data_IF_159815612037
#
_entry.id   IF_159815612037
#
_cell.length_a   1.000
_cell.length_b   1.000
_cell.length_c   1.000
_cell.angle_alpha   90.00
_cell.angle_beta   90.00
_cell.angle_gamma   90.00
#
_symmetry.space_group_name_H-M   'P 1'
#
loop_
_entity.id
_entity.type
_entity.pdbx_description
1 polymer ?
#
# COMPACT_ATOMS: atom_id res chain seq x y z
N UNK A 1 59.03 5.87 -77.68
CA UNK A 1 58.27 5.42 -76.35
C UNK A 1 57.88 3.85 -76.43
N UNK A 2 58.83 3.19 -75.75
CA UNK A 2 57.95 1.76 -75.89
C UNK A 2 56.97 1.66 -74.47
N UNK A 3 55.97 0.88 -75.16
CA UNK A 3 54.29 1.11 -73.96
C UNK A 3 54.72 0.21 -72.55
N UNK A 4 55.93 -0.61 -72.66
CA UNK A 4 56.21 -1.46 -71.55
C UNK A 4 56.68 -0.31 -70.01
N UNK A 5 57.72 1.16 -70.49
CA UNK A 5 58.26 2.27 -69.63
C UNK A 5 56.89 2.63 -69.11
N UNK A 6 56.08 3.25 -70.28
CA UNK A 6 54.71 3.76 -69.50
C UNK A 6 54.13 3.12 -68.61
N UNK A 7 53.27 1.88 -68.26
CA UNK A 7 53.10 1.03 -67.94
C UNK A 7 53.36 0.75 -66.49
N UNK A 8 54.67 0.44 -66.84
CA UNK A 8 55.73 0.41 -65.77
C UNK A 8 55.71 1.81 -64.61
N UNK A 9 55.82 3.19 -65.18
CA UNK A 9 55.92 3.87 -64.41
C UNK A 9 54.16 4.32 -64.04
N UNK A 10 53.08 4.41 -64.72
CA UNK A 10 51.77 3.99 -64.35
C UNK A 10 51.64 2.85 -63.17
N UNK A 11 51.71 1.87 -63.41
CA UNK A 11 52.00 0.78 -62.00
C UNK A 11 52.72 1.64 -60.94
N UNK A 12 53.75 1.99 -60.92
CA UNK A 12 54.63 2.65 -60.15
C UNK A 12 53.69 3.75 -58.75
N UNK A 13 53.48 4.43 -59.66
CA UNK A 13 52.40 5.90 -59.51
C UNK A 13 50.98 5.26 -58.64
N UNK A 14 50.38 3.96 -59.58
CA UNK A 14 49.08 3.36 -58.81
C UNK A 14 49.43 3.40 -57.34
N UNK A 15 50.59 2.06 -57.36
CA UNK A 15 51.09 1.54 -55.95
C UNK A 15 51.71 2.40 -54.63
N UNK A 16 52.59 3.61 -55.51
CA UNK A 16 52.12 5.18 -54.66
C UNK A 16 51.46 5.82 -54.25
N UNK A 17 50.24 5.72 -55.36
CA UNK A 17 49.02 6.02 -54.38
C UNK A 17 47.83 4.90 -53.92
N UNK A 18 47.88 4.00 -53.72
CA UNK A 18 47.52 3.02 -53.30
C UNK A 18 47.90 2.66 -51.90
N UNK A 19 49.30 2.80 -51.68
CA UNK A 19 49.96 2.55 -50.54
C UNK A 19 50.00 4.04 -49.53
N UNK A 20 50.15 5.08 -50.52
CA UNK A 20 49.68 6.18 -49.92
C UNK A 20 48.27 6.60 -49.49
N UNK A 21 47.52 6.16 -50.36
CA UNK A 21 45.88 6.05 -50.07
C UNK A 21 45.15 5.25 -49.30
N UNK A 22 45.72 3.81 -48.81
CA UNK A 22 45.04 2.76 -48.62
C UNK A 22 45.50 2.16 -47.26
N UNK A 23 45.94 2.99 -46.49
CA UNK A 23 46.57 2.78 -44.85
C UNK A 23 45.24 3.49 -43.77
N UNK A 24 44.41 4.55 -44.51
CA UNK A 24 43.59 5.51 -44.36
C UNK A 24 42.38 4.28 -43.57
N UNK A 25 42.68 3.14 -43.16
CA UNK A 25 41.61 2.97 -41.93
C UNK A 25 41.67 4.01 -40.97
N UNK A 26 40.81 5.11 -41.32
CA UNK A 26 39.87 6.04 -40.20
C UNK A 26 39.32 4.83 -39.69
N UNK A 27 39.87 3.86 -38.90
CA UNK A 27 38.74 3.49 -37.69
C UNK A 27 39.35 5.00 -36.72
N UNK A 28 38.58 6.05 -36.89
CA UNK A 28 38.10 6.94 -35.90
C UNK A 28 36.99 6.20 -34.49
N UNK A 29 37.51 5.67 -34.07
CA UNK A 29 36.21 5.30 -32.79
C UNK A 29 36.65 6.14 -31.61
N UNK A 30 35.73 7.05 -31.13
CA UNK A 30 35.66 7.52 -29.87
C UNK A 30 34.43 6.80 -28.97
N UNK A 31 35.23 6.40 -28.08
CA UNK A 31 34.34 5.92 -26.74
C UNK A 31 34.29 6.60 -25.89
N UNK A 32 33.65 6.93 -24.74
CA UNK A 32 33.74 7.78 -23.96
C UNK A 32 32.35 6.89 -22.73
N UNK A 33 33.09 6.69 -21.84
CA UNK A 33 32.57 5.77 -20.50
C UNK A 33 32.03 6.94 -19.57
N UNK A 34 30.54 6.84 -19.73
CA UNK A 34 29.71 7.67 -18.58
C UNK A 34 29.24 6.56 -17.29
N UNK A 35 29.84 7.65 -16.55
CA UNK A 35 29.78 7.08 -14.86
C UNK A 35 28.05 6.73 -14.67
N UNK A 36 28.12 5.57 -14.89
CA UNK A 36 26.53 5.40 -14.20
C UNK A 36 26.00 5.11 -13.02
N UNK A 37 24.88 5.72 -12.07
CA UNK A 37 24.74 5.92 -11.15
C UNK A 37 24.34 4.21 -10.30
N UNK A 38 24.17 4.93 -8.78
CA UNK A 38 23.47 3.77 -8.42
C UNK A 38 21.75 3.65 -8.21
N UNK A 39 21.67 2.65 -8.18
CA UNK A 39 19.85 2.43 -7.79
C UNK A 39 19.75 1.66 -6.48
N UNK A 40 18.98 2.29 -5.92
CA UNK A 40 18.23 1.65 -4.67
C UNK A 40 17.43 0.98 -4.93
N UNK A 41 16.98 0.20 -4.08
CA UNK A 41 15.02 -0.02 -3.96
C UNK A 41 14.79 0.67 -3.43
N UNK A 42 13.60 0.78 -2.58
CA UNK A 42 12.62 1.66 -1.80
C UNK A 42 12.33 0.70 -0.78
N UNK A 43 11.72 1.08 0.47
CA UNK A 43 11.10 -0.32 1.05
C UNK A 43 9.28 0.42 1.65
N UNK A 44 8.60 -0.51 1.86
CA UNK A 44 7.48 -0.57 2.45
C UNK A 44 7.66 -1.53 3.86
N UNK A 45 6.80 -1.07 5.18
CA UNK A 45 6.33 -1.65 5.77
C UNK A 45 5.52 -1.25 6.88
N UNK A 46 4.69 -1.71 7.61
CA UNK A 46 3.75 -1.43 8.72
C UNK A 46 4.09 -2.11 9.97
N UNK A 47 3.62 -1.57 11.44
CA UNK A 47 3.67 -2.60 12.40
C UNK A 47 3.29 -1.74 13.13
N UNK A 48 3.36 -2.34 14.22
CA UNK A 48 2.77 -1.60 15.74
C UNK A 48 3.51 -0.46 16.10
N UNK A 49 3.24 0.92 16.41
CA UNK A 49 3.89 1.34 16.64
C UNK A 49 4.83 1.01 18.24
N UNK A 50 5.76 1.65 18.72
CA UNK A 50 6.75 0.76 20.21
C UNK A 50 6.97 2.09 21.22
N UNK A 51 6.01 2.38 22.19
CA UNK A 51 6.28 3.15 23.80
C UNK A 51 7.14 2.47 24.42
N UNK A 52 8.28 3.01 24.39
CA UNK A 52 9.42 2.52 25.79
C UNK A 52 9.52 1.04 25.44
N UNK A 53 9.86 0.35 24.09
CA UNK A 53 10.08 -1.12 23.74
C UNK A 53 9.09 -1.86 23.85
N UNK A 54 7.84 -1.20 24.08
CA UNK A 54 6.48 -2.00 24.19
C UNK A 54 5.25 -1.45 23.44
N UNK A 55 4.50 -2.76 22.70
CA UNK A 55 3.63 -2.37 21.86
C UNK A 55 2.63 -1.30 22.22
N UNK A 56 2.16 -0.66 21.71
CA UNK A 56 1.54 0.56 21.64
C UNK A 56 -0.63 -0.41 21.87
N UNK A 57 -0.66 0.11 22.91
CA UNK A 57 -2.06 -0.36 23.23
C UNK A 57 -3.22 0.22 22.16
N UNK A 58 -3.98 -0.13 21.61
CA UNK A 58 -5.35 -0.34 20.84
C UNK A 58 -6.45 -0.07 22.09
N UNK A 59 -7.49 0.80 21.72
CA UNK A 59 -8.14 1.39 22.80
C UNK A 59 -9.44 0.96 22.44
N UNK A 60 -10.55 0.71 22.44
CA UNK A 60 -12.03 0.44 22.29
C UNK A 60 -13.14 1.74 22.98
N UNK A 61 -13.47 2.21 22.26
CA UNK A 61 -14.61 3.52 22.46
C UNK A 61 -16.27 2.52 21.76
N UNK A 62 -17.35 2.57 22.64
CA UNK A 62 -18.53 2.78 22.02
C UNK A 62 -19.09 4.15 21.88
N UNK A 63 -19.13 5.22 20.52
CA UNK A 63 -20.33 5.86 20.53
C UNK A 63 -21.45 6.17 21.44
N UNK A 64 -21.37 7.47 22.25
CA UNK A 64 -22.84 7.32 23.20
C UNK A 64 -23.54 8.51 23.23
N UNK A 65 -23.46 8.83 21.77
CA UNK A 65 -23.50 10.90 21.62
C UNK A 65 -22.39 11.92 22.11
N UNK A 66 -22.03 11.48 23.08
CA UNK A 66 -21.11 12.13 22.99
C UNK A 66 -19.59 12.31 22.30
N UNK A 67 -19.17 13.12 21.93
CA UNK A 67 -18.01 13.58 21.04
C UNK A 67 -16.64 12.38 21.34
N UNK A 68 -16.51 11.90 22.86
CA UNK A 68 -15.24 11.73 22.78
C UNK A 68 -15.82 9.61 22.90
N UNK A 69 -17.43 9.68 22.91
CA UNK A 69 -17.71 8.35 23.59
C UNK A 69 -17.29 7.52 25.14
N UNK A 70 -17.72 6.55 25.05
CA UNK A 70 -17.17 5.83 26.50
C UNK A 70 -16.18 5.09 25.87
N UNK A 71 -15.20 4.74 26.78
CA UNK A 71 -14.21 3.61 26.84
C UNK A 71 -14.62 2.35 27.32
N UNK A 72 -14.16 1.07 26.39
CA UNK A 72 -14.38 -0.22 26.46
C UNK A 72 -13.40 -0.78 27.26
N UNK A 73 -12.53 -1.10 28.37
CA UNK A 73 -11.81 -1.46 28.80
C UNK A 73 -11.29 -3.16 28.58
N UNK A 74 -12.44 -3.99 28.51
CA UNK A 74 -12.34 -5.20 28.22
C UNK A 74 -13.49 -5.75 27.16
N UNK A 75 -13.37 -5.81 25.93
CA UNK A 75 -13.92 -5.69 24.78
C UNK A 75 -15.35 -7.16 24.95
N UNK A 76 -14.82 -8.20 25.77
CA UNK A 76 -15.57 -9.33 25.84
C UNK A 76 -17.00 -9.17 27.09
N UNK A 77 -16.30 -8.10 27.94
CA UNK A 77 -17.39 -7.52 28.76
C UNK A 77 -18.79 -6.15 28.04
N UNK A 78 -18.34 -6.31 26.62
CA UNK A 78 -19.81 -5.55 26.09
C UNK A 78 -20.25 -5.94 24.86
N UNK A 79 -21.70 -5.91 26.04
CA UNK A 79 -22.67 -6.33 24.50
C UNK A 79 -23.39 -5.40 23.94
N UNK A 80 -23.18 -5.12 22.43
CA UNK A 80 -23.63 -4.28 21.81
C UNK A 80 -25.09 -4.95 21.35
N UNK A 81 -25.86 -3.56 20.94
CA UNK A 81 -27.03 -3.50 20.53
C UNK A 81 -27.64 -2.75 19.31
N UNK A 82 -28.29 -3.05 18.66
CA UNK A 82 -28.48 -2.38 17.50
C UNK A 82 -28.08 -0.87 17.25
N UNK A 83 -27.40 -0.82 16.26
CA UNK A 83 -27.09 0.99 15.99
C UNK A 83 -25.68 1.30 16.77
N UNK A 84 -25.19 0.35 17.52
CA UNK A 84 -24.01 0.51 18.72
C UNK A 84 -23.04 1.14 17.43
N UNK A 85 -22.47 2.07 17.92
CA UNK A 85 -20.70 2.68 16.87
C UNK A 85 -19.66 2.15 17.66
N UNK A 86 -19.04 1.64 17.36
CA UNK A 86 -17.83 1.07 18.11
C UNK A 86 -16.30 1.72 17.38
N UNK A 87 -15.59 2.31 18.10
CA UNK A 87 -14.22 2.55 17.05
C UNK A 87 -13.18 2.05 18.26
N UNK A 88 -12.40 1.43 17.29
CA UNK A 88 -10.65 1.14 18.05
C UNK A 88 -10.14 1.95 17.33
N UNK A 89 -9.38 2.58 17.73
CA UNK A 89 -7.76 3.85 17.69
C UNK A 89 -6.53 2.55 18.20
N UNK A 90 -5.49 2.44 17.29
CA UNK A 90 -4.69 2.20 16.95
C UNK A 90 -3.19 2.94 16.47
N UNK A 91 -1.85 3.30 17.23
CA UNK A 91 -0.67 3.47 16.75
C UNK A 91 0.06 2.79 15.66
N UNK A 92 0.04 2.77 14.45
CA UNK A 92 0.63 1.96 13.53
C UNK A 92 1.86 2.71 12.90
N UNK A 93 3.36 1.87 13.17
CA UNK A 93 4.39 2.99 12.41
C UNK A 93 4.74 2.10 11.23
N UNK A 94 4.57 2.97 9.90
CA UNK A 94 4.63 2.79 8.59
C UNK A 94 6.07 3.47 8.15
N UNK A 95 7.07 2.85 7.30
CA UNK A 95 7.94 3.11 6.71
C UNK A 95 7.53 2.86 4.94
N UNK A 96 7.67 3.57 4.56
CA UNK A 96 7.58 3.85 3.03
C UNK A 96 8.18 5.09 2.33
N UNK A 97 9.43 4.03 1.46
CA UNK A 97 10.01 5.13 0.83
C UNK A 97 10.50 4.50 -0.74
N UNK A 98 10.17 5.65 -2.16
CA UNK A 98 10.53 5.22 -3.17
C UNK A 98 9.80 6.70 -3.88
N UNK A 99 10.73 6.60 -5.00
CA UNK A 99 10.44 7.98 -5.88
C UNK A 99 8.88 7.98 -6.72
N UNK A 100 8.20 6.27 -6.75
CA UNK A 100 7.12 6.36 -7.64
C UNK A 100 5.97 5.43 -6.66
N UNK A 101 6.48 4.81 -5.08
CA UNK A 101 6.18 4.40 -3.85
C UNK A 101 4.47 4.51 -3.79
N UNK A 102 3.24 4.12 -4.45
CA UNK A 102 1.78 4.21 -3.60
C UNK A 102 1.52 2.56 -3.62
N UNK A 103 1.05 2.45 -2.01
CA UNK A 103 0.53 1.54 -1.20
C UNK A 103 -0.79 1.43 -1.04
N UNK A 104 -1.66 0.90 -0.76
CA UNK A 104 -2.72 0.41 0.01
C UNK A 104 -2.66 -0.14 1.27
N UNK A 105 -3.35 0.79 2.06
CA UNK A 105 -3.49 0.85 3.71
C UNK A 105 -4.88 -0.16 3.42
N UNK A 106 -5.22 -1.10 3.95
CA UNK A 106 -6.42 -1.55 4.37
C UNK A 106 -6.52 -2.96 5.34
N UNK A 107 -7.97 -2.88 5.96
CA UNK A 107 -8.05 -4.13 6.76
C UNK A 107 -7.82 -4.93 6.63
N UNK A 108 -7.44 -5.81 7.70
CA UNK A 108 -6.52 -7.07 6.92
C UNK A 108 -7.87 -8.08 6.85
N UNK A 109 -7.50 -9.10 5.65
CA UNK A 109 -8.70 -10.25 6.02
C UNK A 109 -8.35 -10.92 6.97
N UNK A 110 -9.20 -11.15 7.61
CA UNK A 110 -9.69 -11.88 8.80
C UNK A 110 -9.72 -10.91 10.69
N UNK A 111 -9.43 -9.45 10.00
CA UNK A 111 -9.88 -8.79 11.29
C UNK A 111 -10.79 -8.96 12.63
N UNK A 112 -11.77 -9.35 11.79
CA UNK A 112 -13.09 -9.99 11.73
C UNK A 112 -13.51 -11.31 11.39
N UNK A 113 -13.81 -12.21 12.37
CA UNK A 113 -14.71 -13.20 12.00
C UNK A 113 -15.62 -13.54 12.84
N UNK A 114 -16.15 -14.58 12.67
CA UNK A 114 -17.39 -15.30 13.39
C UNK A 114 -16.72 -16.12 14.23
N UNK A 115 -17.50 -15.53 15.16
CA UNK A 115 -16.70 -16.48 16.61
C UNK A 115 -16.60 -18.07 17.07
N UNK A 116 -18.04 -18.37 16.03
CA UNK A 116 -18.25 -19.81 15.52
C UNK A 116 -18.82 -19.83 14.36
N UNK A 117 -18.03 -20.73 12.95
CA UNK A 117 -18.87 -20.89 11.72
C UNK A 117 -20.27 -21.46 11.72
N UNK A 118 -20.16 -22.31 12.71
CA UNK A 118 -21.46 -22.98 12.65
C UNK A 118 -22.68 -22.38 13.08
N UNK A 119 -22.40 -20.99 13.65
CA UNK A 119 -23.83 -20.66 14.43
C UNK A 119 -23.98 -19.15 13.16
N UNK A 120 -25.41 -19.68 12.67
CA UNK A 120 -25.65 -19.12 11.59
C UNK A 120 -25.81 -17.22 11.84
N UNK A 121 -26.42 -16.63 13.15
CA UNK A 121 -26.40 -14.83 13.46
C UNK A 121 -24.31 -15.23 13.63
N UNK A 122 -24.13 -15.53 14.02
CA UNK A 122 -22.06 -14.95 14.33
C UNK A 122 -21.74 -15.27 12.53
N UNK A 123 -21.88 -15.79 11.73
CA UNK A 123 -21.69 -15.62 10.64
C UNK A 123 -22.33 -14.41 10.09
N UNK A 124 -23.83 -14.19 10.06
CA UNK A 124 -24.00 -13.16 9.37
C UNK A 124 -23.93 -11.88 9.87
N UNK A 125 -23.52 -11.35 11.46
CA UNK A 125 -22.81 -10.69 12.03
C UNK A 125 -21.51 -10.17 11.71
N UNK A 126 -20.66 -11.31 11.55
CA UNK A 126 -19.21 -11.24 11.16
C UNK A 126 -19.24 -10.11 9.00
N UNK A 127 -20.24 -11.23 8.47
CA UNK A 127 -20.40 -10.77 7.15
C UNK A 127 -20.56 -9.48 7.27
N UNK A 128 -21.61 -8.97 7.25
CA UNK A 128 -22.24 -7.55 7.71
C UNK A 128 -20.95 -6.43 8.26
N UNK A 129 -20.40 -6.93 9.89
CA UNK A 129 -19.52 -5.66 9.81
C UNK A 129 -17.97 -5.92 9.06
N UNK A 130 -17.63 -6.52 8.77
CA UNK A 130 -16.66 -6.61 7.54
C UNK A 130 -17.30 -5.77 6.27
N UNK A 131 -18.24 -6.09 5.97
CA UNK A 131 -19.54 -5.41 4.62
C UNK A 131 -19.21 -3.52 5.52
N UNK A 132 -19.48 -2.96 6.51
CA UNK A 132 -19.57 -1.93 6.90
C UNK A 132 -18.66 -1.53 7.97
N UNK A 133 -17.69 -2.41 7.92
CA UNK A 133 -16.77 -1.41 8.56
C UNK A 133 -15.76 -0.72 7.78
N UNK A 134 -15.16 1.03 8.56
CA UNK A 134 -14.89 2.00 8.11
C UNK A 134 -13.27 2.03 8.92
N UNK A 135 -12.57 1.84 7.94
CA UNK A 135 -10.66 2.26 8.41
C UNK A 135 -10.66 3.74 8.22
N UNK A 136 -9.48 4.50 9.03
CA UNK A 136 -9.25 5.53 9.20
C UNK A 136 -8.35 5.83 9.37
N UNK A 137 -7.04 6.41 8.45
CA UNK A 137 -6.19 6.72 8.93
C UNK A 137 -5.45 8.43 8.79
N UNK A 138 -5.10 9.12 9.73
CA UNK A 138 -4.14 9.91 9.88
C UNK A 138 -2.58 10.35 9.99
N UNK A 139 -2.26 10.79 8.88
CA UNK A 139 0.05 10.99 8.91
C UNK A 139 0.05 11.72 7.43
N UNK A 140 1.31 12.15 7.33
CA UNK A 140 2.12 12.67 6.48
C UNK A 140 1.98 11.38 5.25
N UNK A 141 1.93 11.84 4.09
CA UNK A 141 1.89 11.21 3.21
C UNK A 141 0.61 10.24 3.05
N UNK A 142 -0.44 9.86 3.98
CA UNK A 142 -1.31 8.95 4.24
C UNK A 142 -2.58 10.21 3.16
N UNK A 143 -3.17 9.47 2.55
CA UNK A 143 -4.77 10.39 1.58
C UNK A 143 -5.30 8.92 1.80
N UNK A 144 -6.90 9.70 2.03
CA UNK A 144 -7.79 8.98 1.81
C UNK A 144 -8.16 8.64 0.11
N UNK A 145 -8.16 7.33 -0.10
CA UNK A 145 -8.18 6.96 -0.98
C UNK A 145 -9.94 6.13 -1.61
N UNK A 146 -10.49 6.65 -1.27
CA UNK A 146 -11.89 6.72 -1.68
C UNK A 146 -12.30 7.71 -3.18
N UNK A 147 -12.24 6.55 -3.60
CA UNK A 147 -12.82 7.11 -5.16
C UNK A 147 -14.19 6.86 -5.15
N UNK A 148 -14.85 8.03 -5.47
CA UNK A 148 -16.15 8.09 -5.58
C UNK A 148 -16.75 7.11 -6.62
N UNK A 149 -16.26 6.43 -7.61
CA UNK A 149 -16.11 5.23 -8.47
C UNK A 149 -16.80 4.09 -7.85
N UNK A 150 -16.36 3.81 -6.73
CA UNK A 150 -16.81 2.99 -5.72
C UNK A 150 -18.13 2.51 -5.07
N UNK A 151 -18.61 4.04 -5.23
CA UNK A 151 -20.02 3.97 -4.39
C UNK A 151 -21.04 3.23 -5.27
N UNK A 152 -21.05 2.12 -5.84
CA UNK A 152 -21.62 1.43 -6.49
C UNK A 152 -21.81 -0.26 -5.40
N UNK A 153 -20.85 -0.36 -4.40
CA UNK A 153 -20.94 -0.97 -3.71
C UNK A 153 -20.66 -0.56 -1.90
N UNK A 154 -21.83 0.07 -1.61
CA UNK A 154 -21.56 -0.02 -0.20
C UNK A 154 -21.65 -1.22 0.28
N UNK A 155 -21.15 -1.16 1.55
CA UNK A 155 -20.43 -2.61 2.22
C UNK A 155 -19.14 -2.72 1.42
N UNK A 156 -18.00 -2.26 2.01
CA UNK A 156 -16.17 -2.79 2.46
C UNK A 156 -15.64 -1.54 3.03
N UNK A 157 -14.37 -2.28 3.53
CA UNK A 157 -13.63 -1.75 4.49
C UNK A 157 -12.44 -0.52 3.41
N UNK A 158 -13.14 0.88 3.99
CA UNK A 158 -12.09 1.60 3.58
C UNK A 158 -10.87 1.96 3.32
N UNK A 159 -10.28 2.17 2.05
CA UNK A 159 -8.69 2.52 1.59
C UNK A 159 -7.89 3.45 1.75
N UNK A 160 -7.05 3.26 2.09
CA UNK A 160 -6.39 4.69 2.40
C UNK A 160 -4.70 4.54 1.25
N UNK A 161 -4.68 5.53 0.58
CA UNK A 161 -3.28 5.74 -0.16
C UNK A 161 -1.85 5.92 0.62
N UNK A 162 -0.57 5.09 0.67
CA UNK A 162 0.55 5.90 1.18
C UNK A 162 1.29 6.29 0.07
N UNK A 163 1.66 7.47 0.48
CA UNK A 163 2.74 7.96 -1.43
C UNK A 163 3.90 8.83 -0.37
N UNK A 164 4.97 8.33 -0.44
CA UNK A 164 6.09 9.32 -0.04
C UNK A 164 6.56 10.53 -0.76
N UNK A 165 6.63 10.29 -1.69
CA UNK A 165 6.83 11.07 -3.18
C UNK A 165 8.33 10.88 -3.22
N UNK A 166 8.64 12.15 -3.60
CA UNK A 166 10.28 12.04 -3.66
C UNK A 166 11.25 11.81 -1.82
N UNK A 167 10.26 11.41 -0.97
CA UNK A 167 10.87 11.48 0.25
C UNK A 167 10.69 10.11 1.01
N UNK A 168 11.01 10.52 2.32
CA UNK A 168 10.75 8.71 2.77
C UNK A 168 9.11 9.59 4.09
N UNK A 169 7.96 8.71 4.32
CA UNK A 169 7.09 8.43 5.30
C UNK A 169 7.74 7.11 6.19
N UNK A 170 8.09 7.64 7.02
CA UNK A 170 8.59 6.59 8.59
C UNK A 170 8.15 7.16 10.14
N UNK A 171 6.94 6.86 10.47
CA UNK A 171 6.41 7.92 11.41
C UNK A 171 5.30 6.76 11.70
N UNK A 172 4.79 7.45 12.97
CA UNK A 172 3.30 6.86 13.70
C UNK A 172 2.53 6.84 12.77
N UNK A 173 1.29 6.82 12.29
CA UNK A 173 0.20 6.63 11.71
C UNK A 173 -0.98 6.65 12.73
N UNK A 174 -2.13 7.37 13.20
CA UNK A 174 -3.08 7.22 13.73
C UNK A 174 -4.38 6.49 13.15
N UNK A 175 -4.32 5.33 13.58
CA UNK A 175 -5.49 3.92 12.14
C UNK A 175 -6.69 3.66 13.42
N UNK A 176 -7.63 4.20 12.82
CA UNK A 176 -9.09 4.24 13.23
C UNK A 176 -10.22 2.93 13.04
N UNK A 177 -10.88 2.13 13.34
CA UNK A 177 -11.89 1.36 13.07
C UNK A 177 -12.62 1.40 13.48
N UNK A 178 -13.85 1.56 12.25
CA UNK A 178 -15.15 2.03 12.72
C UNK A 178 -15.78 0.91 12.72
N UNK A 179 -16.32 0.14 13.47
CA UNK A 179 -17.58 -0.95 13.31
C UNK A 179 -18.71 -0.28 13.79
N UNK A 180 -19.93 -0.45 13.02
CA UNK A 180 -21.45 -0.03 13.31
C UNK A 180 -22.59 -1.18 13.56
N UNK A 181 -23.00 -1.45 14.35
CA UNK A 181 -23.36 -2.99 14.61
C UNK A 181 -25.11 -2.47 13.90
N UNK A 182 -25.52 -4.06 13.12
CA UNK A 182 -26.98 -3.39 12.54
C UNK A 182 -28.06 -2.78 13.07
N UNK A 183 -28.39 -1.66 12.28
CA UNK A 183 -29.69 -0.64 12.67
C UNK A 183 -30.40 -0.77 11.28
N UNK A 184 -31.56 -0.89 11.06
CA UNK A 184 -32.46 -0.74 9.60
C UNK A 184 -33.34 -1.37 9.69
N UNK A 185 -34.08 -1.39 8.88
CA UNK A 185 -35.59 -1.43 8.83
C UNK A 185 -36.48 -3.18 8.97
N UNK A 186 -37.11 -2.62 9.81
CA UNK A 186 -37.82 -4.45 11.01
C UNK A 186 -37.03 -5.68 9.99
N UNK A 187 -36.07 -6.07 10.86
CA UNK A 187 -36.22 -7.67 10.95
C UNK A 187 -34.80 -8.05 10.15
N UNK A 188 -34.34 -7.30 9.84
CA UNK A 188 -33.13 -7.74 8.75
C UNK A 188 -31.44 -7.88 10.50
N UNK A 189 -31.55 -7.35 11.40
CA UNK A 189 -31.01 -7.06 12.40
C UNK A 189 -31.17 -8.41 13.30
N UNK A 190 -32.38 -9.50 12.95
CA UNK A 190 -32.70 -10.00 13.87
C UNK A 190 -32.03 -11.52 13.44
N UNK A 191 -31.58 -11.78 11.94
CA UNK A 191 -30.87 -12.96 11.55
C UNK A 191 -29.30 -12.72 12.24
N UNK A 192 -28.66 -11.93 13.26
CA UNK A 192 -27.84 -11.44 13.79
C UNK A 192 -27.53 -11.29 15.01
N UNK A 193 -28.78 -11.00 15.70
CA UNK A 193 -29.52 -11.20 17.58
C UNK A 193 -28.55 -12.52 17.96
N UNK A 194 -28.00 -12.25 19.27
CA UNK A 194 -27.18 -13.02 19.39
C UNK A 194 -25.71 -13.25 18.81
N UNK A 195 -26.08 -13.38 18.01
CA UNK A 195 -24.11 -13.14 17.08
C UNK A 195 -22.78 -12.58 17.79
N UNK A 196 -22.09 -13.49 17.65
CA UNK A 196 -20.41 -13.16 18.53
C UNK A 196 -19.69 -13.18 17.15
N UNK A 197 -18.81 -12.04 17.12
CA UNK A 197 -17.39 -11.94 16.63
C UNK A 197 -16.61 -11.73 17.48
N UNK A 198 -15.38 -12.47 16.59
CA UNK A 198 -14.02 -12.63 17.45
C UNK A 198 -13.34 -11.11 16.58
N UNK A 199 -12.49 -10.40 17.11
CA UNK A 199 -12.14 -9.06 16.89
C UNK A 199 -10.38 -9.41 16.71
N UNK A 200 -9.63 -9.68 15.67
CA UNK A 200 -8.26 -9.96 15.69
C UNK A 200 -7.65 -8.09 15.90
N UNK A 201 -7.76 -7.56 17.03
CA UNK A 201 -6.91 -6.21 16.90
C UNK A 201 -6.71 -5.57 15.95
N UNK A 202 -8.32 -5.84 15.10
CA UNK A 202 -8.22 -4.85 13.85
C UNK A 202 -7.03 -4.53 13.14
N UNK A 203 -6.45 -5.67 12.96
CA UNK A 203 -5.61 -5.90 12.49
C UNK A 203 -4.90 -4.84 10.64
N UNK A 204 -4.08 -4.21 10.21
CA UNK A 204 -4.20 -3.57 9.02
C UNK A 204 -2.75 -4.39 7.95
N UNK A 205 -2.99 -4.10 6.97
CA UNK A 205 -1.88 -4.65 5.53
C UNK A 205 -1.76 -3.26 4.75
N UNK A 206 -0.84 -3.63 4.38
CA UNK A 206 -0.15 -1.98 3.24
C UNK A 206 0.58 -3.31 2.29
N UNK A 207 0.05 -2.83 0.99
CA UNK A 207 0.09 -3.69 -0.46
C UNK A 207 0.28 -2.32 -1.46
N UNK A 208 1.75 -2.62 -2.07
CA UNK A 208 2.33 -2.04 -2.93
C UNK A 208 1.09 -2.16 -4.55
N UNK A 209 0.51 -1.10 -5.27
CA UNK A 209 -0.25 -1.03 -6.74
C UNK A 209 0.91 -0.78 -7.57
#
# INVERSE_FOLDING_TARGET
>A
MNKLTKGAIAGAAGLTLLLGGGTTFALWNSSAEVSGGTIVAGNLAVAPSMVDGVEAVGTWIVKDGTAAGRAIPVLSNFTASPGDVLVYTKSMHITASGDNLVAELALAPGSIVASETSVPADVNLAEYLVGTAVLTADGTGISDNYFEAYRMVTTGPTKYVVTPGTGVVDEDVTVEVTITFPNGALGLENTMMLGSVALQDMAVTLTQQ
#
